data_IF_316115256236
#
_entry.id   IF_316115256236
#
_cell.length_a   1.000
_cell.length_b   1.000
_cell.length_c   1.000
_cell.angle_alpha   90.00
_cell.angle_beta   90.00
_cell.angle_gamma   90.00
#
_symmetry.space_group_name_H-M   'P 1'
#
loop_
_entity.id
_entity.type
_entity.pdbx_description
1 polymer ?
#
# COMPACT_ATOMS: atom_id res chain seq x y z
N UNK A 1 18.41 57.96 1.21
CA UNK A 1 17.04 57.17 1.67
C UNK A 1 16.53 56.35 0.45
N UNK A 2 15.72 55.87 -0.36
CA UNK A 2 15.93 55.41 -1.34
C UNK A 2 16.75 54.35 -1.30
N UNK A 3 18.37 54.24 -1.60
CA UNK A 3 19.19 53.12 -1.61
C UNK A 3 19.30 52.65 -1.21
N UNK A 4 19.20 53.34 0.67
CA UNK A 4 19.49 52.44 1.81
C UNK A 4 18.16 51.28 1.68
N UNK A 5 16.92 51.84 1.50
CA UNK A 5 15.55 50.89 1.63
C UNK A 5 15.79 49.83 0.56
N UNK A 6 16.35 50.29 -0.80
CA UNK A 6 16.96 49.27 -1.85
C UNK A 6 17.28 48.40 -1.37
N UNK A 7 18.47 48.46 -0.65
CA UNK A 7 19.50 47.85 -0.09
C UNK A 7 19.34 46.72 0.77
N UNK A 8 18.31 47.43 2.09
CA UNK A 8 17.56 46.46 2.77
C UNK A 8 16.44 45.92 2.07
N UNK A 9 16.28 46.07 1.37
CA UNK A 9 14.78 44.97 0.38
C UNK A 9 15.79 44.06 -0.48
N UNK A 10 16.91 44.38 -0.66
CA UNK A 10 18.01 43.52 -1.57
C UNK A 10 18.37 42.24 -0.15
N UNK A 11 18.89 42.81 0.99
CA UNK A 11 19.53 42.03 1.53
C UNK A 11 18.06 41.27 2.00
N UNK A 12 16.99 41.88 2.26
CA UNK A 12 16.13 40.92 2.94
C UNK A 12 15.62 40.38 1.93
N UNK A 13 15.43 40.40 0.65
CA UNK A 13 15.16 39.16 -0.54
C UNK A 13 16.21 37.77 -0.75
N UNK A 14 17.79 38.33 -0.39
CA UNK A 14 18.62 37.31 -0.21
C UNK A 14 17.99 35.85 0.98
N UNK A 15 17.68 36.82 1.81
CA UNK A 15 17.04 36.26 3.41
C UNK A 15 15.86 35.43 2.94
N UNK A 16 15.57 34.76 2.07
CA UNK A 16 14.87 33.66 1.26
C UNK A 16 15.05 32.28 1.54
N UNK A 17 14.50 32.37 2.86
CA UNK A 17 14.19 31.19 3.74
C UNK A 17 14.89 29.99 2.94
N UNK A 18 16.71 29.63 3.30
CA UNK A 18 17.07 28.86 3.07
C UNK A 18 16.56 27.50 4.10
N UNK A 19 15.76 26.54 3.82
CA UNK A 19 15.13 25.62 4.57
C UNK A 19 16.91 24.72 4.56
N UNK A 20 17.61 24.95 5.79
CA UNK A 20 19.04 24.18 6.37
C UNK A 20 18.29 22.88 6.73
N UNK A 21 17.72 21.85 5.95
CA UNK A 21 17.27 20.80 6.48
C UNK A 21 17.57 19.42 5.92
N UNK A 22 19.25 19.73 6.35
CA UNK A 22 20.45 18.91 6.99
C UNK A 22 21.23 18.60 8.02
N UNK A 23 21.02 17.36 8.93
CA UNK A 23 21.91 17.24 9.63
C UNK A 23 23.71 17.30 9.04
N UNK A 24 23.95 18.37 9.39
CA UNK A 24 25.73 18.39 8.83
C UNK A 24 26.60 17.07 9.34
N UNK A 25 26.35 17.10 10.42
CA UNK A 25 27.00 16.53 11.34
C UNK A 25 27.20 14.79 10.73
N UNK A 26 26.01 14.57 10.10
CA UNK A 26 25.74 13.09 9.46
C UNK A 26 26.08 13.12 7.80
N UNK A 27 25.65 14.23 7.37
CA UNK A 27 25.65 14.28 5.71
C UNK A 27 27.13 13.84 5.11
N UNK A 28 27.11 13.01 3.89
CA UNK A 28 28.18 13.12 3.50
C UNK A 28 27.66 12.89 1.90
N UNK A 29 27.74 13.68 1.32
CA UNK A 29 27.73 13.76 -0.54
C UNK A 29 26.37 13.71 -0.48
N UNK A 30 25.79 14.14 0.12
CA UNK A 30 24.10 13.78 -0.05
C UNK A 30 23.60 15.45 -0.45
N UNK A 31 23.00 15.41 -1.40
CA UNK A 31 22.12 16.81 -2.49
C UNK A 31 20.72 16.72 -1.59
N UNK A 32 20.16 18.13 -1.20
CA UNK A 32 19.29 18.44 -1.15
C UNK A 32 18.00 17.76 -2.08
N UNK A 33 18.38 17.95 -3.47
CA UNK A 33 17.23 17.41 -4.23
C UNK A 33 17.02 16.24 -4.22
N UNK A 34 17.72 15.16 -3.40
CA UNK A 34 17.89 14.08 -3.44
C UNK A 34 17.21 13.35 -2.10
N UNK A 35 17.10 14.38 -1.12
CA UNK A 35 16.25 14.01 0.29
C UNK A 35 15.09 15.01 -0.62
N UNK A 36 14.29 15.83 -0.86
CA UNK A 36 13.33 15.84 -1.28
C UNK A 36 12.47 15.22 -2.42
N UNK A 37 12.94 14.71 -3.29
CA UNK A 37 12.64 13.61 -3.67
C UNK A 37 12.45 12.16 -3.00
N UNK A 38 13.34 11.92 -2.09
CA UNK A 38 12.91 10.90 -1.49
C UNK A 38 12.25 10.86 -0.32
N UNK A 39 11.46 11.90 -0.20
CA UNK A 39 10.65 12.34 0.62
C UNK A 39 9.43 12.61 -0.32
N UNK A 40 9.18 12.92 -1.30
CA UNK A 40 7.86 12.93 -2.48
C UNK A 40 8.04 11.40 -2.17
N UNK A 41 8.43 10.72 -2.55
CA UNK A 41 8.69 9.15 -2.61
C UNK A 41 8.16 8.38 -1.39
N UNK A 42 8.55 8.75 0.13
CA UNK A 42 7.53 8.63 1.09
C UNK A 42 6.46 8.93 1.25
N UNK A 43 5.79 9.87 0.81
CA UNK A 43 4.65 10.79 1.04
C UNK A 43 3.68 9.70 -0.52
N UNK A 44 4.58 9.38 -1.54
CA UNK A 44 3.52 8.16 -2.84
C UNK A 44 3.31 7.11 -2.14
N UNK A 45 3.87 6.26 -1.47
CA UNK A 45 4.44 5.22 -0.77
C UNK A 45 3.06 5.25 0.56
N UNK A 46 3.18 6.11 1.36
CA UNK A 46 2.24 6.15 2.10
C UNK A 46 0.90 6.67 1.59
N UNK A 47 0.62 7.77 0.48
CA UNK A 47 -0.65 7.36 -0.64
C UNK A 47 -1.05 6.17 -1.04
N UNK A 48 -0.09 5.24 -1.32
CA UNK A 48 -0.63 4.27 -1.72
C UNK A 48 -0.85 3.00 -0.95
N UNK A 49 -0.36 2.93 0.37
CA UNK A 49 -0.72 2.35 1.40
C UNK A 49 -2.17 2.66 1.84
N UNK A 50 -2.60 3.72 2.00
CA UNK A 50 -4.31 4.17 2.05
C UNK A 50 -5.32 4.15 1.23
N UNK A 51 -4.27 4.01 -0.28
CA UNK A 51 -5.27 3.49 -0.92
C UNK A 51 -5.54 1.72 -0.96
N UNK A 52 -4.59 1.13 -1.11
CA UNK A 52 -4.62 -0.26 -0.71
C UNK A 52 -5.39 -1.01 0.51
N UNK A 53 -5.55 0.13 1.58
CA UNK A 53 -6.00 -0.15 3.16
C UNK A 53 -7.51 -0.16 1.83
N UNK A 54 -7.85 1.00 1.04
CA UNK A 54 -9.28 1.27 1.11
C UNK A 54 -9.73 0.15 0.26
N UNK A 55 -9.11 -0.56 -1.06
CA UNK A 55 -9.30 -1.40 -1.87
C UNK A 55 -9.32 -2.84 -0.73
N UNK A 56 -8.69 -2.71 0.20
CA UNK A 56 -8.79 -4.09 0.90
C UNK A 56 -10.44 -4.13 1.57
N UNK A 57 -10.66 -3.02 2.42
CA UNK A 57 -11.79 -2.71 2.92
C UNK A 57 -13.14 -3.15 2.16
N UNK A 58 -12.92 -2.28 0.49
CA UNK A 58 -13.95 -2.85 -0.57
C UNK A 58 -14.60 -3.82 -0.64
N UNK A 59 -13.51 -4.91 -0.77
CA UNK A 59 -13.40 -6.13 -1.42
C UNK A 59 -13.61 -6.99 0.06
N UNK A 60 -13.77 -6.59 1.19
CA UNK A 60 -14.37 -7.39 2.88
C UNK A 60 -16.18 -7.32 2.74
N UNK A 61 -16.33 -6.48 1.94
CA UNK A 61 -17.73 -6.07 2.25
C UNK A 61 -18.79 -7.29 1.82
N UNK A 62 -19.54 -7.06 2.61
CA UNK A 62 -20.59 -8.59 2.55
C UNK A 62 -21.06 -8.24 1.30
N UNK A 63 -21.75 -7.78 0.16
CA UNK A 63 -22.22 -7.57 -1.17
C UNK A 63 -21.38 -7.50 -1.80
N UNK A 64 -19.99 -7.61 -2.15
CA UNK A 64 -18.77 -7.81 -2.83
C UNK A 64 -18.26 -9.16 -2.63
N UNK A 65 -17.56 -9.15 -1.33
CA UNK A 65 -17.17 -10.57 -0.76
C UNK A 65 -16.34 -11.33 -1.55
N UNK A 66 -14.89 -10.32 -1.87
CA UNK A 66 -14.12 -11.04 -2.78
C UNK A 66 -12.88 -11.33 -1.54
N UNK A 67 -12.74 -11.83 -0.78
CA UNK A 67 -11.82 -12.50 0.25
C UNK A 67 -10.59 -12.62 -0.47
N UNK A 68 -10.39 -13.36 -1.21
CA UNK A 68 -8.60 -13.33 -2.42
C UNK A 68 -8.43 -11.82 -2.34
N UNK A 69 -9.00 -11.00 -3.13
CA UNK A 69 -8.83 -9.71 -3.65
C UNK A 69 -8.62 -8.66 -1.69
N UNK A 70 -9.22 -8.94 -1.66
CA UNK A 70 -9.07 -8.16 0.42
C UNK A 70 -7.66 -8.46 0.81
N UNK A 71 -7.13 -9.99 0.83
CA UNK A 71 -5.87 -10.25 1.47
C UNK A 71 -4.77 -9.79 0.14
N UNK A 72 -5.24 -10.19 -0.80
CA UNK A 72 -4.24 -9.58 -1.94
C UNK A 72 -3.77 -7.82 -1.73
N UNK A 73 -4.64 -7.01 -1.35
CA UNK A 73 -4.44 -5.74 -1.54
C UNK A 73 -3.84 -5.51 0.15
N UNK A 74 -4.46 -5.96 1.24
CA UNK A 74 -3.78 -6.30 2.15
C UNK A 74 -2.67 -6.50 2.67
N UNK A 75 -2.13 -6.96 1.32
CA UNK A 75 -0.93 -7.56 1.60
C UNK A 75 0.02 -6.57 0.52
N UNK A 76 -0.67 -6.25 -0.17
CA UNK A 76 0.28 -4.87 -0.66
C UNK A 76 0.34 -3.53 0.34
N UNK A 77 -0.66 -3.47 0.73
CA UNK A 77 -0.80 -2.03 2.09
C UNK A 77 0.24 -2.08 2.92
N UNK A 78 0.54 -3.46 3.32
CA UNK A 78 1.54 -3.55 4.23
C UNK A 78 3.30 -3.60 3.90
N UNK A 79 2.96 -3.74 2.38
CA UNK A 79 4.24 -3.87 1.92
C UNK A 79 4.90 -2.29 1.64
N UNK A 80 3.73 -1.34 1.31
CA UNK A 80 3.74 -0.34 0.81
C UNK A 80 4.27 0.47 1.93
N UNK A 81 3.88 0.24 3.06
CA UNK A 81 4.00 1.18 5.05
C UNK A 81 5.26 0.56 5.13
N UNK A 82 5.90 -0.54 5.09
CA UNK A 82 7.42 -1.08 4.98
C UNK A 82 8.35 -0.80 4.38
N UNK A 83 8.14 -0.74 2.70
CA UNK A 83 8.98 0.57 1.92
C UNK A 83 9.03 1.97 2.09
N UNK A 84 7.78 2.99 3.05
CA UNK A 84 7.80 4.04 3.54
C UNK A 84 8.77 4.36 4.80
N UNK A 85 8.38 2.98 5.72
CA UNK A 85 9.42 3.53 6.65
C UNK A 85 10.98 2.69 6.05
N UNK A 86 11.53 2.14 5.56
CA UNK A 86 12.45 1.97 5.35
C UNK A 86 13.11 2.89 4.86
N UNK A 87 12.75 3.47 3.74
CA UNK A 87 13.18 4.66 3.08
C UNK A 87 13.08 6.26 3.83
N UNK A 88 11.88 5.98 4.48
CA UNK A 88 12.23 6.77 5.91
C UNK A 88 13.47 6.93 6.97
N UNK A 89 13.74 5.89 6.96
CA UNK A 89 15.22 5.24 7.89
C UNK A 89 16.33 5.87 7.28
N UNK A 90 16.04 5.22 5.70
CA UNK A 90 17.36 5.75 4.60
C UNK A 90 17.59 7.72 4.66
N UNK A 91 16.64 8.37 4.68
CA UNK A 91 16.75 9.69 4.83
C UNK A 91 17.29 10.15 6.05
N UNK A 92 16.99 9.93 7.36
CA UNK A 92 17.38 9.85 8.78
C UNK A 92 18.50 9.20 8.68
N UNK A 93 19.47 8.52 7.89
CA UNK A 93 20.48 7.71 8.56
C UNK A 93 21.71 8.67 7.00
N UNK A 94 20.72 9.28 6.32
CA UNK A 94 21.48 10.34 5.37
C UNK A 94 21.77 12.04 5.83
N UNK A 95 21.29 11.99 7.41
CA UNK A 95 21.10 13.04 8.37
C UNK A 95 19.83 14.06 7.40
N UNK A 96 18.98 13.58 6.20
CA UNK A 96 18.02 14.71 6.00
C UNK A 96 16.62 14.60 6.52
N UNK A 97 15.89 15.62 6.63
CA UNK A 97 14.96 15.94 7.19
C UNK A 97 13.79 15.72 6.34
N UNK A 98 12.24 15.45 7.20
CA UNK A 98 11.41 15.01 6.70
C UNK A 98 10.46 15.92 6.99
N UNK A 99 9.83 16.64 6.20
CA UNK A 99 8.93 17.51 6.55
C UNK A 99 7.37 16.67 6.38
N UNK A 100 6.92 16.39 6.91
CA UNK A 100 5.46 15.90 7.24
C UNK A 100 4.34 17.46 7.51
N UNK A 101 3.64 17.19 6.41
CA UNK A 101 2.42 18.42 6.70
C UNK A 101 1.73 18.66 8.47
N UNK A 102 2.45 19.89 8.86
CA UNK A 102 1.49 20.22 9.89
C UNK A 102 0.21 19.39 10.72
N UNK A 103 0.07 18.28 11.35
CA UNK A 103 -0.85 17.60 11.75
C UNK A 103 -1.56 18.47 12.95
N UNK A 104 -2.89 19.28 12.21
CA UNK A 104 -3.60 20.37 13.39
C UNK A 104 -4.13 19.72 14.06
N UNK A 105 -4.28 18.96 15.32
CA UNK A 105 -4.24 18.61 16.18
C UNK A 105 -5.57 18.77 16.57
N UNK A 106 -5.73 19.96 16.58
CA UNK A 106 -7.32 20.51 17.34
C UNK A 106 -8.20 20.07 15.84
N UNK A 107 -8.34 20.96 15.18
CA UNK A 107 -8.76 20.16 14.22
C UNK A 107 -8.98 18.52 13.43
N UNK A 108 -8.18 17.98 13.78
CA UNK A 108 -8.21 16.42 13.39
C UNK A 108 -9.11 16.11 14.45
N UNK A 109 -8.66 16.05 16.27
CA UNK A 109 -9.29 15.59 17.15
C UNK A 109 -11.52 16.05 17.30
N UNK A 110 -11.33 17.62 17.07
CA UNK A 110 -12.65 17.59 16.52
C UNK A 110 -13.08 17.28 14.82
N UNK A 111 -12.18 17.01 14.08
CA UNK A 111 -13.12 15.95 12.90
C UNK A 111 -13.37 14.55 13.21
N UNK A 112 -12.56 13.93 13.96
CA UNK A 112 -12.56 12.65 14.62
C UNK A 112 -13.59 12.73 15.41
N UNK A 113 -14.01 13.47 16.29
CA UNK A 113 -15.13 13.71 16.92
C UNK A 113 -16.54 13.79 16.44
N UNK A 114 -16.51 15.06 15.23
CA UNK A 114 -17.79 14.82 14.48
C UNK A 114 -18.03 13.64 14.09
N UNK A 115 -17.00 12.70 13.08
CA UNK A 115 -17.63 11.90 12.19
C UNK A 115 -17.77 10.69 13.47
N UNK A 116 -16.94 10.64 14.61
CA UNK A 116 -17.57 9.92 15.53
C UNK A 116 -19.48 9.98 16.07
N UNK A 117 -19.53 10.91 15.77
CA UNK A 117 -20.98 11.91 16.74
C UNK A 117 -21.78 11.62 15.58
N UNK A 118 -21.24 11.66 14.08
CA UNK A 118 -22.45 11.07 12.69
C UNK A 118 -22.65 9.93 12.26
N UNK A 119 -21.30 9.29 12.34
CA UNK A 119 -21.87 7.66 13.09
C UNK A 119 -22.61 7.10 14.22
N UNK A 120 -23.80 6.78 14.11
CA UNK A 120 -24.43 5.72 15.35
C UNK A 120 -24.02 5.20 16.39
N UNK A 121 -22.49 4.87 16.07
CA UNK A 121 -21.69 3.49 17.01
C UNK A 121 -22.20 3.33 18.35
N UNK A 122 -23.42 4.67 19.00
CA UNK A 122 -23.55 4.59 20.04
C UNK A 122 -24.91 3.58 20.11
N UNK A 123 -25.79 3.86 18.91
CA UNK A 123 -27.13 3.19 18.62
C UNK A 123 -26.64 1.42 18.25
N UNK A 124 -27.34 0.74 18.83
CA UNK A 124 -27.32 -0.87 18.09
C UNK A 124 -28.26 -0.44 16.94
N UNK A 125 -27.46 -1.29 15.80
CA UNK A 125 -28.13 -1.51 14.50
C UNK A 125 -29.25 -1.73 14.34
N UNK A 126 -30.28 -1.19 13.78
CA UNK A 126 -31.55 -1.59 13.35
C UNK A 126 -31.54 -2.69 12.52
N UNK A 127 -31.69 -4.00 13.25
CA UNK A 127 -31.64 -5.46 12.01
C UNK A 127 -32.72 -5.40 11.37
N UNK A 128 -33.95 -4.64 11.73
CA UNK A 128 -35.21 -5.20 10.80
C UNK A 128 -35.16 -4.23 9.77
N UNK A 129 -33.79 -3.03 9.34
CA UNK A 129 -34.22 -2.50 7.40
C UNK A 129 -32.83 -3.41 7.00
N UNK A 130 -32.11 -3.96 6.99
CA UNK A 130 -31.58 -5.28 6.74
C UNK A 130 -32.05 -5.77 5.85
N UNK A 131 -33.62 -7.00 6.53
CA UNK A 131 -33.85 -7.83 5.20
C UNK A 131 -34.98 -7.40 4.80
N UNK A 132 -35.10 -6.17 4.36
CA UNK A 132 -35.92 -5.49 3.00
C UNK A 132 -34.93 -5.79 1.72
N UNK A 133 -33.80 -5.44 1.69
CA UNK A 133 -33.39 -5.62 0.40
C UNK A 133 -33.33 -6.94 -0.48
N UNK A 134 -33.80 -6.63 -2.11
CA UNK A 134 -33.67 -7.69 -2.54
C UNK A 134 -32.38 -8.60 -2.46
N UNK A 135 -32.68 -10.00 -2.21
CA UNK A 135 -30.93 -10.55 -2.58
C UNK A 135 -30.49 -10.71 -3.81
N UNK A 136 -29.54 -9.96 -4.03
CA UNK A 136 -28.33 -10.08 -4.85
C UNK A 136 -27.72 -11.79 -4.78
N UNK A 137 -28.13 -12.02 -6.00
CA UNK A 137 -27.74 -13.58 -6.46
C UNK A 137 -26.07 -13.74 -7.01
N UNK A 138 -25.74 -12.98 -5.57
CA UNK A 138 -24.18 -13.33 -6.36
C UNK A 138 -23.50 -14.95 -5.84
N UNK A 139 -23.00 -15.68 -6.33
CA UNK A 139 -22.57 -16.97 -5.71
C UNK A 139 -21.86 -16.94 -4.49
N UNK A 140 -20.72 -15.34 -4.39
CA UNK A 140 -20.19 -15.17 -3.15
C UNK A 140 -20.90 -14.97 -1.88
N UNK A 141 -22.04 -14.43 -1.88
CA UNK A 141 -23.20 -14.34 -0.91
C UNK A 141 -23.48 -15.87 -0.07
N UNK A 142 -23.61 -16.66 -0.91
CA UNK A 142 -23.91 -17.86 -0.11
C UNK A 142 -22.97 -18.36 0.37
N UNK A 143 -21.57 -18.76 -0.12
CA UNK A 143 -20.21 -19.40 0.72
C UNK A 143 -20.37 -17.95 2.01
N UNK A 144 -19.98 -16.54 1.55
CA UNK A 144 -19.78 -15.66 3.05
C UNK A 144 -20.78 -15.80 4.15
N UNK A 145 -22.29 -16.38 3.69
CA UNK A 145 -23.34 -16.53 4.41
C UNK A 145 -22.91 -17.98 5.19
N UNK A 146 -22.15 -19.28 4.71
CA UNK A 146 -22.08 -20.59 5.06
C UNK A 146 -20.57 -20.27 5.68
N UNK A 147 -19.38 -19.45 5.48
CA UNK A 147 -18.36 -19.02 6.75
C UNK A 147 -18.69 -18.36 7.55
N UNK A 148 -19.22 -16.90 7.40
CA UNK A 148 -19.55 -16.25 8.50
C UNK A 148 -20.67 -15.63 9.07
N UNK A 149 -21.67 -16.80 9.09
CA UNK A 149 -22.66 -17.03 9.90
C UNK A 149 -22.75 -16.41 11.25
N UNK A 150 -23.23 -15.45 11.09
CA UNK A 150 -23.53 -14.08 12.85
C UNK A 150 -23.74 -15.04 13.65
N UNK A 151 -24.91 -16.05 13.44
CA UNK A 151 -25.46 -16.88 14.47
C UNK A 151 -24.38 -18.18 15.12
N UNK A 152 -23.13 -18.91 14.16
CA UNK A 152 -22.68 -19.96 14.56
C UNK A 152 -21.48 -19.43 15.86
N UNK A 153 -21.28 -17.99 16.08
CA UNK A 153 -20.77 -17.96 17.28
C UNK A 153 -21.67 -18.11 18.72
N UNK A 154 -22.84 -18.69 18.85
CA UNK A 154 -23.67 -18.50 19.24
C UNK A 154 -23.58 -20.21 19.68
N UNK A 155 -23.46 -21.03 19.19
CA UNK A 155 -23.56 -22.62 19.11
C UNK A 155 -22.11 -22.83 20.09
N UNK A 156 -20.82 -22.89 20.04
CA UNK A 156 -20.09 -22.72 20.96
C UNK A 156 -19.85 -22.95 22.30
N UNK A 157 -20.74 -22.58 22.91
CA UNK A 157 -20.93 -22.43 24.61
C UNK A 157 -22.01 -23.91 25.19
N UNK A 158 -22.30 -24.93 24.04
CA UNK A 158 -22.39 -26.21 25.09
C UNK A 158 -21.42 -27.28 24.84
N UNK A 159 -20.77 -28.18 25.31
CA UNK A 159 -20.55 -28.84 25.41
C UNK A 159 -19.14 -29.09 26.28
N UNK A 160 -19.37 -29.61 27.80
CA UNK A 160 -18.45 -30.66 28.55
C UNK A 160 -17.24 -31.15 28.43
N UNK A 161 -15.95 -30.83 28.84
CA UNK A 161 -14.89 -32.19 29.41
C UNK A 161 -15.16 -33.14 28.53
N UNK A 162 -14.26 -33.54 28.05
CA UNK A 162 -13.40 -35.72 28.58
C UNK A 162 -12.42 -35.38 28.47
N UNK A 163 -11.19 -35.39 29.17
CA UNK A 163 -10.04 -36.00 29.65
C UNK A 163 -9.72 -36.84 28.76
N UNK A 164 -8.71 -37.13 27.59
CA UNK A 164 -8.13 -39.09 27.82
C UNK A 164 -6.30 -38.61 27.80
N UNK A 165 -5.78 -39.00 28.43
CA UNK A 165 -4.50 -39.27 28.73
C UNK A 165 -4.06 -39.94 27.36
N UNK A 166 -2.97 -40.07 26.85
CA UNK A 166 -1.84 -41.18 26.45
C UNK A 166 -0.37 -40.60 26.29
N UNK A 167 0.73 -40.92 27.25
CA UNK A 167 1.51 -40.88 26.77
C UNK A 167 2.96 -41.12 26.03
N UNK A 168 3.66 -40.74 25.69
CA UNK A 168 4.91 -40.75 25.14
C UNK A 168 5.12 -41.39 23.95
N UNK A 169 6.20 -41.27 22.70
CA UNK A 169 7.74 -40.95 22.77
C UNK A 169 8.11 -40.66 20.98
N UNK A 170 8.71 -39.41 20.93
CA UNK A 170 9.65 -39.67 19.89
C UNK A 170 10.59 -38.64 19.12
N UNK A 171 12.02 -39.13 20.19
CA UNK A 171 13.18 -37.74 19.60
C UNK A 171 13.32 -36.59 18.87
N UNK A 172 13.91 -35.60 19.52
CA UNK A 172 14.15 -34.23 18.86
C UNK A 172 14.71 -33.97 17.13
N UNK A 173 14.49 -33.62 16.63
CA UNK A 173 14.86 -33.21 14.74
C UNK A 173 15.84 -32.19 14.62
N UNK A 174 16.93 -32.87 14.57
CA UNK A 174 18.23 -32.06 14.35
C UNK A 174 18.05 -30.80 14.03
N UNK A 175 18.30 -29.86 13.94
CA UNK A 175 18.64 -28.66 12.91
C UNK A 175 19.62 -28.51 11.81
N UNK A 176 19.35 -29.20 10.51
CA UNK A 176 19.79 -28.78 9.38
C UNK A 176 19.98 -27.79 9.12
N UNK A 177 20.95 -27.07 9.20
CA UNK A 177 21.62 -25.71 8.62
C UNK A 177 21.09 -25.39 7.42
N UNK A 178 20.03 -25.06 6.84
CA UNK A 178 20.07 -24.83 5.64
C UNK A 178 20.81 -23.75 4.99
N UNK A 179 22.07 -24.47 4.25
CA UNK A 179 22.85 -23.88 3.69
C UNK A 179 22.34 -22.48 3.16
N UNK A 180 22.95 -21.04 3.30
CA UNK A 180 22.80 -20.38 2.03
C UNK A 180 22.75 -20.30 0.51
N UNK A 181 21.85 -20.86 -0.30
CA UNK A 181 22.46 -20.67 -1.87
C UNK A 181 22.00 -20.06 -2.12
N UNK A 182 23.23 -18.79 -2.29
CA UNK A 182 23.29 -17.67 -3.56
C UNK A 182 22.04 -17.85 -4.39
N UNK A 183 21.00 -16.84 -4.31
CA UNK A 183 20.06 -16.94 -5.31
C UNK A 183 20.63 -16.07 -6.19
N UNK A 184 20.85 -16.58 -7.48
CA UNK A 184 21.57 -16.08 -8.56
C UNK A 184 20.84 -14.21 -8.91
N UNK A 185 21.65 -12.96 -8.80
CA UNK A 185 21.03 -12.16 -9.33
C UNK A 185 20.48 -11.70 -10.11
N UNK A 186 19.24 -11.62 -10.73
CA UNK A 186 19.02 -11.55 -12.11
C UNK A 186 19.12 -10.09 -12.08
N UNK A 187 20.02 -9.87 -12.99
CA UNK A 187 20.27 -8.11 -13.75
C UNK A 187 19.14 -7.84 -14.30
N UNK A 188 18.36 -7.07 -13.48
CA UNK A 188 17.30 -6.33 -14.33
C UNK A 188 17.56 -5.39 -15.25
N UNK A 189 17.72 -5.42 -16.35
CA UNK A 189 17.71 -3.75 -17.46
C UNK A 189 16.69 -3.09 -17.43
N UNK A 190 16.88 -1.90 -16.14
CA UNK A 190 15.87 -1.00 -16.01
C UNK A 190 15.66 0.27 -17.28
N UNK A 191 16.56 0.08 -18.37
CA UNK A 191 16.81 1.33 -19.48
C UNK A 191 16.07 1.59 -20.51
N UNK A 192 14.66 0.15 -20.19
CA UNK A 192 13.89 0.00 -21.44
C UNK A 192 12.46 0.25 -20.55
N UNK A 193 12.27 0.69 -19.24
CA UNK A 193 11.16 0.64 -18.56
C UNK A 193 10.29 2.80 -19.36
N UNK A 194 9.74 2.41 -20.23
CA UNK A 194 9.18 3.63 -21.05
C UNK A 194 7.83 3.96 -19.63
N UNK A 195 8.34 5.33 -19.53
CA UNK A 195 7.54 6.45 -18.65
C UNK A 195 6.08 6.04 -18.95
N UNK A 196 5.58 5.22 -18.52
CA UNK A 196 3.56 5.13 -19.38
C UNK A 196 3.14 6.61 -18.66
N UNK A 197 2.49 7.36 -20.08
CA UNK A 197 1.54 8.28 -19.54
C UNK A 197 1.09 8.21 -17.90
N UNK A 198 0.75 9.34 -17.63
CA UNK A 198 -0.43 9.16 -15.90
C UNK A 198 -1.45 8.62 -16.64
N UNK A 199 -1.90 7.50 -15.69
CA UNK A 199 -3.51 7.13 -16.51
C UNK A 199 -4.20 8.28 -16.36
N UNK A 200 -5.03 8.42 -17.42
CA UNK A 200 -5.98 9.80 -17.07
C UNK A 200 -7.56 8.84 -17.24
N UNK A 201 -7.41 8.10 -15.94
CA UNK A 201 -8.63 7.64 -14.50
C UNK A 201 -8.88 8.48 -14.03
N UNK A 202 -10.25 8.88 -14.23
CA UNK A 202 -11.06 9.40 -13.81
C UNK A 202 -11.57 9.43 -12.01
N UNK A 203 -11.09 9.38 -11.22
CA UNK A 203 -11.53 9.13 -9.17
C UNK A 203 -12.97 8.25 -9.70
N UNK A 204 -12.80 7.00 -9.62
CA UNK A 204 -13.25 6.42 -9.73
C UNK A 204 -14.83 6.09 -8.22
N UNK A 205 -15.86 6.73 -8.16
CA UNK A 205 -16.92 6.70 -6.69
C UNK A 205 -17.39 5.13 -6.26
N UNK A 206 -17.17 3.77 -6.75
CA UNK A 206 -17.18 2.37 -6.35
C UNK A 206 -15.91 1.55 -7.27
N UNK A 207 -15.64 0.77 -6.79
CA UNK A 207 -14.94 0.10 -7.11
C UNK A 207 -15.68 -1.21 -7.74
N UNK A 208 -16.88 -1.15 -8.77
CA UNK A 208 -17.70 -1.94 -9.36
C UNK A 208 -17.64 -3.36 -9.48
N UNK A 209 -16.39 -3.73 -9.88
CA UNK A 209 -15.81 -4.66 -10.05
C UNK A 209 -13.89 -4.97 -9.72
N UNK A 210 -13.22 -6.02 -9.67
CA UNK A 210 -11.89 -6.60 -9.01
C UNK A 210 -10.95 -6.32 -10.18
N UNK A 211 -11.43 -6.01 -11.62
CA UNK A 211 -10.71 -5.74 -12.86
C UNK A 211 -10.68 -3.81 -12.16
N UNK A 212 -11.01 -3.36 -12.08
CA UNK A 212 -10.95 -2.16 -11.79
C UNK A 212 -9.71 -1.94 -10.70
N UNK A 213 -10.25 -2.30 -9.32
CA UNK A 213 -8.96 -2.25 -8.34
C UNK A 213 -7.95 -2.71 -9.04
N UNK A 214 -7.38 -3.45 -9.50
CA UNK A 214 -6.30 -3.95 -10.06
C UNK A 214 -5.60 -2.87 -11.38
N UNK A 215 -6.52 -2.24 -11.90
CA UNK A 215 -6.18 -1.18 -12.94
C UNK A 215 -5.77 -0.23 -12.40
N UNK A 216 -6.37 0.46 -11.27
CA UNK A 216 -6.33 1.81 -10.38
C UNK A 216 -4.84 1.25 -9.37
N UNK A 217 -5.09 0.24 -9.02
CA UNK A 217 -3.40 -0.32 -8.80
C UNK A 217 -2.20 -0.53 -9.25
N UNK A 218 -2.27 -0.99 -10.95
CA UNK A 218 -1.38 -0.77 -11.86
C UNK A 218 -0.72 0.55 -11.90
N UNK A 219 -1.70 1.22 -12.20
CA UNK A 219 -1.38 2.75 -12.36
C UNK A 219 -0.36 2.82 -11.23
N UNK A 220 -0.95 3.20 -10.15
CA UNK A 220 -0.62 3.83 -9.09
C UNK A 220 1.15 2.76 -8.88
N UNK A 221 1.00 1.51 -9.30
CA UNK A 221 2.81 0.90 -9.15
C UNK A 221 3.75 1.38 -9.73
N UNK A 222 2.95 1.64 -11.54
CA UNK A 222 4.00 2.40 -12.55
C UNK A 222 3.99 3.94 -12.44
N UNK A 223 3.21 4.84 -11.69
CA UNK A 223 3.16 5.85 -10.89
C UNK A 223 5.02 5.84 -10.03
N UNK A 224 4.59 5.15 -8.98
CA UNK A 224 5.82 4.51 -7.92
C UNK A 224 6.95 4.26 -8.59
N UNK A 225 6.90 3.39 -9.64
CA UNK A 225 8.29 2.74 -10.17
C UNK A 225 8.88 4.28 -11.21
N UNK A 226 8.13 4.81 -11.96
CA UNK A 226 8.63 5.93 -12.81
C UNK A 226 9.37 7.28 -11.72
N UNK A 227 8.90 7.14 -10.19
CA UNK A 227 9.51 8.42 -9.31
C UNK A 227 10.85 7.53 -9.00
N UNK A 228 10.93 6.61 -8.27
CA UNK A 228 11.94 5.61 -8.30
C UNK A 228 13.21 6.09 -9.29
N UNK A 229 12.97 5.21 -10.70
CA UNK A 229 13.66 5.02 -11.71
C UNK A 229 14.35 6.94 -11.31
N UNK A 230 12.92 7.87 -12.00
CA UNK A 230 13.66 9.33 -11.64
C UNK A 230 14.35 9.72 -10.84
N UNK A 231 14.61 9.60 -9.41
CA UNK A 231 15.78 9.78 -8.31
C UNK A 231 16.68 8.84 -8.66
N UNK A 232 16.55 7.29 -8.85
CA UNK A 232 17.84 6.87 -8.98
C UNK A 232 18.97 7.02 -10.20
N UNK A 233 18.04 7.40 -11.32
CA UNK A 233 18.67 8.29 -12.30
C UNK A 233 19.53 9.85 -11.78
N UNK A 234 19.05 10.60 -11.23
CA UNK A 234 19.51 11.81 -10.21
C UNK A 234 20.41 11.59 -9.33
N UNK A 235 20.27 10.28 -8.63
CA UNK A 235 21.13 10.00 -7.79
C UNK A 235 22.94 9.47 -8.62
N UNK A 236 22.49 8.97 -9.69
CA UNK A 236 23.53 9.12 -10.56
C UNK A 236 24.68 9.94 -11.31
N UNK A 237 23.84 11.11 -11.44
CA UNK A 237 23.53 12.16 -11.79
C UNK A 237 24.81 13.07 -10.60
N UNK A 238 24.27 12.87 -9.23
CA UNK A 238 25.01 14.22 -8.28
C UNK A 238 26.10 12.89 -7.57
N UNK A 239 26.37 11.68 -8.50
CA UNK A 239 27.45 10.81 -7.63
C UNK A 239 27.10 10.37 -6.00
N UNK A 240 25.85 10.27 -6.22
CA UNK A 240 25.57 9.28 -4.85
C UNK A 240 25.25 7.87 -4.87
N UNK A 241 26.43 7.04 -5.16
CA UNK A 241 26.53 6.06 -5.28
C UNK A 241 25.46 5.13 -4.01
N UNK A 242 25.49 5.42 -2.76
CA UNK A 242 24.92 5.04 -1.64
C UNK A 242 23.38 4.81 -1.90
N UNK A 243 22.58 6.06 -2.27
CA UNK A 243 21.39 6.10 -2.29
C UNK A 243 21.25 5.44 -4.05
N UNK A 244 21.94 5.39 -4.80
CA UNK A 244 21.63 4.45 -5.96
C UNK A 244 21.52 3.51 -5.84
N UNK A 245 22.61 2.99 -4.98
CA UNK A 245 23.04 0.82 -4.48
C UNK A 245 21.27 0.89 -3.85
N UNK A 246 21.02 1.89 -2.61
CA UNK A 246 20.01 1.01 -2.21
C UNK A 246 18.59 1.39 -2.76
N UNK A 247 18.07 2.10 -3.55
CA UNK A 247 17.04 2.12 -4.73
C UNK A 247 17.28 1.28 -5.96
N UNK A 248 18.33 0.27 -6.11
CA UNK A 248 18.04 -0.86 -6.81
C UNK A 248 17.69 -1.58 -6.01
N UNK A 249 17.68 -1.53 -5.30
CA UNK A 249 16.73 -3.01 -3.86
C UNK A 249 15.17 -2.38 -4.11
N UNK A 250 14.73 -1.32 -4.28
CA UNK A 250 13.42 -0.64 -4.15
C UNK A 250 13.03 -1.34 -5.31
N UNK A 251 14.11 -0.77 -6.77
CA UNK A 251 13.36 -1.27 -8.04
C UNK A 251 13.22 -2.62 -8.48
N UNK A 252 14.05 -3.20 -8.06
CA UNK A 252 14.00 -4.87 -7.75
C UNK A 252 12.18 -5.39 -7.84
N UNK A 253 11.89 -5.00 -6.28
CA UNK A 253 10.72 -5.41 -5.44
C UNK A 253 9.29 -4.46 -5.88
N UNK A 254 9.98 -3.27 -6.61
CA UNK A 254 8.45 -2.34 -7.65
C UNK A 254 8.52 -3.37 -9.16
N UNK A 255 9.35 -3.96 -9.21
CA UNK A 255 9.46 -4.55 -11.00
C UNK A 255 8.80 -5.73 -10.93
N UNK A 256 8.81 -6.56 -9.93
CA UNK A 256 8.10 -7.62 -9.07
C UNK A 256 6.97 -7.51 -8.99
N UNK A 257 6.52 -6.38 -8.26
CA UNK A 257 4.76 -5.93 -7.81
C UNK A 257 4.08 -5.42 -9.63
N UNK A 258 4.57 -4.52 -10.28
CA UNK A 258 4.21 -4.13 -11.51
C UNK A 258 3.65 -5.51 -11.80
N UNK A 259 4.51 -6.41 -12.26
CA UNK A 259 4.62 -7.49 -12.80
C UNK A 259 3.12 -8.51 -12.56
N UNK A 260 3.35 -8.85 -11.20
CA UNK A 260 2.08 -9.40 -10.51
C UNK A 260 0.85 -8.65 -10.97
N UNK A 261 1.12 -7.44 -10.54
CA UNK A 261 -0.71 -6.65 -10.68
C UNK A 261 -0.68 -6.72 -12.32
N UNK A 262 0.11 -6.68 -13.10
CA UNK A 262 -0.41 -6.51 -14.63
C UNK A 262 -0.60 -7.88 -15.15
N UNK A 263 -0.75 -8.89 -14.58
CA UNK A 263 -0.70 -10.64 -15.10
C UNK A 263 -1.94 -10.40 -14.34
N UNK A 264 -2.64 -10.15 -13.30
CA UNK A 264 -4.03 -10.16 -12.73
C UNK A 264 -4.55 -9.10 -13.85
N UNK A 265 -4.18 -8.13 -14.29
CA UNK A 265 -5.15 -7.25 -15.16
C UNK A 265 -5.44 -7.79 -16.33
N UNK A 266 -4.34 -8.49 -17.15
CA UNK A 266 -4.22 -9.34 -17.91
C UNK A 266 -4.75 -10.27 -18.30
N UNK A 267 -5.05 -10.67 -16.97
CA UNK A 267 -6.16 -11.93 -16.67
C UNK A 267 -7.70 -11.89 -16.75
N UNK A 268 -8.23 -10.68 -16.07
CA UNK A 268 -9.43 -10.37 -15.82
C UNK A 268 -10.15 -9.64 -17.37
N UNK A 269 -8.64 -8.91 -18.09
CA UNK A 269 -9.40 -8.18 -19.09
C UNK A 269 -9.43 -8.59 -20.04
N UNK A 270 -9.13 -10.17 -20.40
CA UNK A 270 -9.42 -10.80 -21.74
C UNK A 270 -10.78 -11.39 -21.31
N UNK A 271 -11.48 -11.51 -20.40
CA UNK A 271 -13.10 -11.82 -19.96
C UNK A 271 -14.24 -10.68 -19.87
N UNK A 272 -13.25 -9.60 -19.55
CA UNK A 272 -13.94 -8.40 -19.73
C UNK A 272 -15.57 -8.19 -20.47
N UNK A 273 -15.93 -8.69 -21.65
CA UNK A 273 -16.80 -8.54 -22.43
C UNK A 273 -17.57 -10.12 -22.64
N UNK A 274 -17.46 -10.87 -22.13
CA UNK A 274 -18.00 -12.20 -21.85
C UNK A 274 -18.57 -12.06 -20.38
N UNK A 275 -19.71 -12.96 -20.97
CA UNK A 275 -20.81 -13.28 -19.69
C UNK A 275 -19.94 -14.10 -19.01
N UNK A 276 -19.20 -14.71 -18.95
CA UNK A 276 -18.07 -15.55 -18.30
C UNK A 276 -17.23 -14.57 -16.92
N UNK A 277 -17.24 -13.30 -17.07
CA UNK A 277 -16.74 -11.96 -16.54
C UNK A 277 -16.79 -12.43 -14.99
N UNK A 278 -17.50 -12.46 -14.66
CA UNK A 278 -18.20 -13.19 -13.15
C UNK A 278 -17.53 -14.49 -12.77
N UNK A 279 -17.61 -15.49 -12.82
CA UNK A 279 -17.13 -16.68 -12.89
C UNK A 279 -15.36 -16.59 -12.53
N UNK A 280 -14.70 -15.95 -13.80
CA UNK A 280 -13.39 -15.62 -14.21
C UNK A 280 -12.47 -14.92 -12.79
N UNK A 281 -13.96 -13.60 -12.27
CA UNK A 281 -13.62 -12.81 -11.01
C UNK A 281 -13.26 -13.68 -10.08
N UNK A 282 -14.54 -15.01 -9.78
CA UNK A 282 -14.49 -15.86 -9.07
C UNK A 282 -13.88 -16.95 -8.52
N UNK A 283 -13.07 -17.20 -9.76
CA UNK A 283 -11.91 -18.37 -9.92
C UNK A 283 -10.42 -17.78 -9.18
N UNK A 284 -10.23 -16.29 -9.94
CA UNK A 284 -9.21 -15.89 -9.65
C UNK A 284 -9.79 -15.37 -7.88
N UNK A 285 -10.41 -15.03 -7.85
CA UNK A 285 -10.40 -14.32 -6.02
C UNK A 285 -10.04 -15.80 -5.05
N UNK A 286 -10.57 -16.84 -6.03
CA UNK A 286 -10.30 -18.21 -4.99
C UNK A 286 -8.65 -18.27 -4.91
N UNK A 287 -7.77 -18.10 -6.12
CA UNK A 287 -6.65 -18.14 -6.63
C UNK A 287 -5.76 -17.11 -5.79
N UNK A 288 -6.29 -16.14 -5.20
CA UNK A 288 -5.30 -14.72 -4.58
C UNK A 288 -5.80 -15.90 -3.12
N UNK A 289 -6.97 -15.94 -2.55
CA UNK A 289 -7.02 -16.77 -1.59
C UNK A 289 -5.40 -17.66 -1.20
N UNK A 290 -5.07 -18.12 -2.17
CA UNK A 290 -4.31 -19.66 -1.89
C UNK A 290 -2.53 -18.84 -1.98
N UNK A 291 -2.21 -17.45 -2.49
CA UNK A 291 -1.61 -17.23 -2.52
C UNK A 291 -0.80 -16.53 -1.38
#
# INVERSE_FOLDING_TARGET
MYLLFLLHMLLLASISVQQEAVVSMVAQNYNPKLDSQLEQQISSYVTQEVAYTAYASYFERADVALPGFEKFFSSLSKSARESAKNMTRLVNERGGCLNYPIIQLKYACEKIEKELAKGNISKPMDVQSVIAAPPRRNPHICHFLLVHNPFDSLKKKHHKSSKKHYKTTKKPKKHHKRTYRSRKSRSYDYRNVRATSPSTHEPREKWQHGLYGLEDALALERTVMSEILKTHNDAAFFKDPLTRHRLEHYLENQIDSVYQVAQLVDRLQQHRNLDTYILEEYLLDSHLQEM
#
